data_IF_714764046786
#
_entry.id   IF_714764046786
#
_cell.length_a   1.000
_cell.length_b   1.000
_cell.length_c   1.000
_cell.angle_alpha   90.00
_cell.angle_beta   90.00
_cell.angle_gamma   90.00
#
_symmetry.space_group_name_H-M   'P 1'
#
loop_
_entity.id
_entity.type
_entity.pdbx_description
1 polymer ?
#
# COMPACT_ATOMS: atom_id res chain seq x y z
N UNK A 1 -35.68 -24.94 -4.68
CA UNK A 1 -35.06 -23.69 -5.46
C UNK A 1 -34.48 -22.66 -4.49
N UNK A 2 -35.50 -22.02 -3.88
CA UNK A 2 -35.20 -20.73 -2.37
C UNK A 2 -33.51 -21.19 -1.92
N UNK A 3 -32.82 -22.06 -1.52
CA UNK A 3 -31.72 -22.22 -0.99
C UNK A 3 -30.63 -21.27 -2.14
N UNK A 4 -30.27 -21.94 -3.02
CA UNK A 4 -29.72 -21.32 -4.19
C UNK A 4 -29.79 -19.78 -4.43
N UNK A 5 -31.12 -19.44 -4.42
CA UNK A 5 -31.46 -17.73 -5.11
C UNK A 5 -31.30 -17.17 -3.66
N UNK A 6 -31.13 -17.43 -2.50
CA UNK A 6 -30.81 -17.24 -0.96
C UNK A 6 -29.04 -16.55 -0.97
N UNK A 7 -28.38 -18.28 -1.58
CA UNK A 7 -26.89 -18.04 -1.86
C UNK A 7 -26.51 -16.90 -2.60
N UNK A 8 -27.39 -16.60 -3.78
CA UNK A 8 -26.60 -16.35 -4.79
C UNK A 8 -26.48 -14.35 -4.50
N UNK A 9 -27.91 -14.33 -3.82
CA UNK A 9 -28.13 -12.73 -3.05
C UNK A 9 -26.69 -12.93 -1.86
N UNK A 10 -26.39 -13.73 -1.04
CA UNK A 10 -25.65 -13.05 0.00
C UNK A 10 -24.24 -13.10 -0.77
N UNK A 11 -24.11 -13.90 -1.76
CA UNK A 11 -22.97 -13.44 -2.68
C UNK A 11 -23.04 -12.23 -3.10
N UNK A 12 -23.77 -11.96 -3.97
CA UNK A 12 -24.01 -10.26 -4.40
C UNK A 12 -23.61 -9.64 -3.55
N UNK A 13 -24.01 -9.55 -2.11
CA UNK A 13 -23.57 -8.59 -0.87
C UNK A 13 -21.84 -8.29 -0.78
N UNK A 14 -22.18 -9.66 -0.83
CA UNK A 14 -20.51 -10.10 -0.11
C UNK A 14 -19.57 -9.30 -1.36
N UNK A 15 -19.78 -9.79 -2.79
CA UNK A 15 -19.26 -8.76 -3.48
C UNK A 15 -19.25 -7.65 -3.97
N UNK A 16 -20.76 -7.00 -3.47
CA UNK A 16 -20.81 -5.72 -3.52
C UNK A 16 -20.28 -4.82 -2.26
N UNK A 17 -20.26 -5.03 -1.31
CA UNK A 17 -19.47 -4.79 0.25
C UNK A 17 -17.71 -4.93 -0.11
N UNK A 18 -17.27 -6.11 -0.67
CA UNK A 18 -15.79 -6.55 -1.11
C UNK A 18 -15.48 -5.24 -1.45
N UNK A 19 -16.03 -5.34 -2.85
CA UNK A 19 -15.58 -4.28 -4.29
C UNK A 19 -15.78 -2.64 -3.78
N UNK A 20 -16.66 -2.50 -2.67
CA UNK A 20 -16.36 -0.79 -2.15
C UNK A 20 -15.69 -0.75 -0.99
N UNK A 21 -14.89 -1.60 -0.69
CA UNK A 21 -13.84 -1.57 0.54
C UNK A 21 -12.67 -1.60 -0.40
N UNK A 22 -12.12 -2.64 -1.61
CA UNK A 22 -11.21 -2.48 -2.22
C UNK A 22 -11.29 -1.00 -3.19
N UNK A 23 -12.36 -0.46 -3.88
CA UNK A 23 -12.40 0.70 -4.59
C UNK A 23 -12.44 1.81 -3.30
N UNK A 24 -12.11 1.87 -2.45
CA UNK A 24 -11.60 2.52 -0.95
C UNK A 24 -10.38 2.78 -1.35
N UNK A 25 -9.90 1.39 -0.84
CA UNK A 25 -8.49 1.09 -0.67
C UNK A 25 -7.71 1.54 -1.73
N UNK A 26 -8.15 1.58 -2.93
CA UNK A 26 -7.41 1.96 -4.44
C UNK A 26 -7.08 3.35 -4.38
N UNK A 27 -8.34 4.14 -3.76
CA UNK A 27 -8.70 5.83 -3.94
C UNK A 27 -7.39 6.28 -2.68
N UNK A 28 -7.56 5.52 -1.68
CA UNK A 28 -6.31 6.12 -0.60
C UNK A 28 -5.22 5.50 -1.02
N UNK A 29 -4.57 5.46 -1.96
CA UNK A 29 -3.40 4.39 -2.79
C UNK A 29 -3.13 5.64 -3.76
N UNK A 30 -4.27 5.88 -4.35
CA UNK A 30 -4.12 6.96 -5.42
C UNK A 30 -3.65 7.99 -4.58
N UNK A 31 -4.68 8.64 -4.00
CA UNK A 31 -3.68 9.80 -3.20
C UNK A 31 -2.71 10.01 -2.71
N UNK A 32 -2.36 9.08 -2.34
CA UNK A 32 -1.05 8.52 -1.13
C UNK A 32 0.51 8.94 -2.50
N UNK A 33 0.32 8.01 -3.36
CA UNK A 33 0.75 7.67 -4.32
C UNK A 33 1.33 9.52 -5.02
N UNK A 34 -0.24 10.01 -5.35
CA UNK A 34 0.22 11.39 -6.07
C UNK A 34 0.43 12.68 -5.25
N UNK A 35 0.85 12.31 -3.83
CA UNK A 35 1.15 12.81 -2.78
C UNK A 35 2.73 12.72 -2.84
N UNK A 36 3.09 11.54 -2.84
CA UNK A 36 4.42 11.37 -2.68
C UNK A 36 5.45 11.82 -3.93
N UNK A 37 5.04 11.16 -5.50
CA UNK A 37 5.12 12.48 -6.70
C UNK A 37 5.08 13.94 -6.27
N UNK A 38 4.46 14.68 -6.04
CA UNK A 38 4.01 15.94 -5.82
C UNK A 38 5.40 16.54 -4.62
N UNK A 39 5.10 15.64 -3.79
CA UNK A 39 6.09 16.53 -2.52
C UNK A 39 7.72 15.62 -2.71
N UNK A 40 8.08 14.80 -2.92
CA UNK A 40 9.11 14.00 -3.48
C UNK A 40 10.27 15.14 -3.95
N UNK A 41 9.90 15.97 -5.04
CA UNK A 41 10.97 16.83 -5.87
C UNK A 41 11.03 17.79 -5.03
N UNK A 42 10.60 18.57 -3.97
CA UNK A 42 10.57 19.21 -3.23
C UNK A 42 11.28 19.11 -1.90
N UNK A 43 11.77 17.82 -1.89
CA UNK A 43 12.74 17.64 -0.77
C UNK A 43 13.97 17.21 -0.89
N UNK A 44 14.93 17.98 -0.38
CA UNK A 44 16.35 17.87 -0.66
C UNK A 44 16.85 16.06 -0.36
N UNK A 45 18.00 15.98 -0.56
CA UNK A 45 18.58 14.69 -0.87
C UNK A 45 18.70 14.16 0.79
N UNK A 46 19.14 15.16 1.31
CA UNK A 46 19.12 14.42 3.00
C UNK A 46 17.63 14.75 3.61
N UNK A 47 16.86 15.60 3.35
CA UNK A 47 15.28 15.11 4.05
C UNK A 47 14.94 13.88 3.28
N UNK A 48 14.79 13.87 2.06
CA UNK A 48 14.42 12.20 1.10
C UNK A 48 15.23 10.76 1.87
N UNK A 49 16.43 11.01 2.14
CA UNK A 49 17.21 9.62 3.04
C UNK A 49 16.77 10.08 4.53
N UNK A 50 16.29 10.93 5.68
CA UNK A 50 15.44 10.60 6.30
C UNK A 50 13.92 10.39 6.19
N UNK A 51 13.06 10.37 5.41
CA UNK A 51 11.96 10.00 5.38
C UNK A 51 12.23 9.02 4.87
N UNK A 52 13.18 8.23 3.83
CA UNK A 52 13.24 6.81 3.57
C UNK A 52 13.33 6.20 4.81
N UNK A 53 14.22 6.74 5.45
CA UNK A 53 14.67 6.41 7.20
C UNK A 53 13.38 5.89 8.07
N UNK A 54 12.86 6.71 8.50
CA UNK A 54 11.67 6.78 9.01
C UNK A 54 10.45 5.78 8.30
N UNK A 55 10.34 6.02 7.27
CA UNK A 55 9.24 4.82 6.41
C UNK A 55 9.74 3.76 6.56
N UNK A 56 11.14 3.42 6.45
CA UNK A 56 11.26 1.80 6.54
C UNK A 56 10.99 1.49 8.16
N UNK A 57 11.73 2.21 9.20
CA UNK A 57 11.22 1.86 10.10
C UNK A 57 9.38 1.54 10.81
N UNK A 58 8.93 3.02 10.22
CA UNK A 58 7.33 2.79 10.74
C UNK A 58 7.02 1.32 9.82
N UNK A 59 7.59 0.57 8.87
CA UNK A 59 6.88 -0.57 8.53
C UNK A 59 7.59 -1.68 9.17
N UNK A 60 8.32 -1.42 9.87
CA UNK A 60 9.36 -2.34 10.29
C UNK A 60 8.75 -2.98 11.33
N UNK A 61 8.12 -1.41 12.23
CA UNK A 61 7.33 -1.78 13.45
C UNK A 61 6.32 -2.15 13.40
N UNK A 62 4.79 -1.82 12.35
CA UNK A 62 4.29 -2.61 11.68
C UNK A 62 4.02 -4.11 11.37
N UNK A 63 4.84 -4.06 10.66
CA UNK A 63 5.30 -5.86 10.68
C UNK A 63 5.06 -6.36 12.04
N UNK A 64 6.01 -5.65 13.33
CA UNK A 64 6.38 -6.32 14.42
C UNK A 64 5.05 -6.53 15.48
N UNK A 65 4.63 -5.74 15.04
CA UNK A 65 2.85 -5.65 15.56
C UNK A 65 1.93 -6.85 14.66
N UNK A 66 2.33 -7.14 13.84
CA UNK A 66 1.16 -8.11 13.09
C UNK A 66 2.06 -9.79 13.17
N UNK A 67 2.84 -9.96 14.04
CA UNK A 67 4.16 -11.34 13.68
C UNK A 67 3.35 -12.25 14.52
N UNK A 68 2.37 -12.09 15.32
CA UNK A 68 0.96 -12.60 16.07
C UNK A 68 0.13 -13.01 15.49
N UNK A 69 -0.58 -12.65 14.23
CA UNK A 69 -1.49 -12.63 13.32
C UNK A 69 -1.03 -13.46 12.22
N UNK A 70 -1.93 -14.51 11.68
CA UNK A 70 -1.62 -15.70 10.57
C UNK A 70 -1.96 -14.59 9.49
N UNK A 71 -1.41 -13.75 8.96
CA UNK A 71 -1.41 -13.64 7.83
C UNK A 71 -1.26 -13.95 6.08
N UNK A 72 -2.48 -13.55 4.93
CA UNK A 72 -1.75 -14.48 4.02
C UNK A 72 -0.54 -13.67 3.79
N UNK A 73 0.57 -15.02 3.02
CA UNK A 73 1.45 -14.88 2.12
C UNK A 73 1.97 -13.36 1.27
N UNK A 74 0.50 -13.54 0.58
CA UNK A 74 -0.08 -12.32 -0.34
C UNK A 74 0.52 -11.13 -0.20
N UNK A 75 -0.06 -10.91 1.54
CA UNK A 75 -0.28 -9.79 1.72
C UNK A 75 1.20 -9.22 2.87
N UNK A 76 1.94 -9.97 3.15
CA UNK A 76 3.42 -9.18 3.45
C UNK A 76 3.69 -9.36 2.02
N UNK A 77 3.90 -9.95 0.99
CA UNK A 77 4.29 -9.75 -0.74
C UNK A 77 3.88 -8.14 -1.11
N UNK A 78 2.74 -7.80 -0.72
CA UNK A 78 2.47 -6.82 -1.47
C UNK A 78 2.85 -5.44 -0.73
N UNK A 79 3.22 -5.88 1.15
CA UNK A 79 3.81 -4.67 2.13
C UNK A 79 5.08 -4.41 1.75
N UNK A 80 5.68 -5.79 1.37
CA UNK A 80 7.34 -5.60 0.53
C UNK A 80 7.32 -4.69 -0.51
N UNK A 81 6.48 -4.91 -1.82
CA UNK A 81 6.42 -4.33 -2.78
C UNK A 81 6.58 -3.28 -2.93
N UNK A 82 5.18 -2.57 -1.88
CA UNK A 82 4.67 -1.54 -1.64
C UNK A 82 5.63 -0.18 -0.99
N UNK A 83 6.61 -0.82 -0.29
CA UNK A 83 7.45 -0.36 0.71
C UNK A 83 9.05 0.19 -0.27
N UNK A 84 8.95 -1.23 -0.75
CA UNK A 84 10.41 -1.29 -2.04
C UNK A 84 9.89 0.08 -2.84
N UNK A 85 8.75 0.00 -3.63
CA UNK A 85 8.82 1.19 -4.76
C UNK A 85 8.51 2.85 -4.02
N UNK A 86 8.42 2.72 -2.93
CA UNK A 86 8.32 4.21 -2.34
C UNK A 86 9.72 4.67 -1.97
N UNK A 87 11.04 3.60 -1.57
CA UNK A 87 12.21 3.77 -1.09
C UNK A 87 12.84 4.09 -2.48
N UNK A 88 12.11 3.36 -3.56
CA UNK A 88 13.04 3.83 -4.99
C UNK A 88 12.32 5.16 -5.48
N UNK A 89 11.60 5.89 -5.03
CA UNK A 89 11.22 7.24 -5.53
C UNK A 89 11.05 8.24 -4.14
N UNK A 90 11.87 7.77 -2.87
CA UNK A 90 12.64 8.52 -2.15
C UNK A 90 14.12 8.59 -2.24
N UNK A 91 15.06 7.35 -2.87
CA UNK A 91 16.19 7.25 -3.18
C UNK A 91 16.46 8.10 -4.54
N UNK A 92 18.11 8.85 -4.50
CA UNK A 92 18.33 9.90 -5.00
C UNK A 92 17.99 9.30 -6.25
N UNK A 93 17.84 10.80 -7.74
CA UNK A 93 17.23 10.82 -8.99
C UNK A 93 18.35 9.81 -9.43
N UNK A 94 18.00 8.94 -10.26
CA UNK A 94 19.21 9.02 -11.17
C UNK A 94 19.18 10.09 -12.66
N UNK A 95 19.96 11.15 -12.24
CA UNK A 95 19.84 11.47 -13.40
C UNK A 95 20.33 10.79 -14.17
N UNK A 96 19.80 11.02 -15.50
CA UNK A 96 19.79 10.06 -16.68
C UNK A 96 21.57 10.96 -17.21
N UNK A 97 22.50 9.89 -17.47
CA UNK A 97 23.73 10.36 -18.14
C UNK A 97 23.49 10.86 -19.25
N UNK A 98 24.11 12.17 -19.58
CA UNK A 98 24.06 13.23 -20.42
C UNK A 98 25.35 12.27 -21.46
#
# INVERSE_FOLDING_TARGET
MDNANDALHRMCKLVTANTREMSVLGARAMVLGTFLDAASPHLTTQQRAKVATSFRQGIEEAMSLMDDVPLPAEYHSAMLELTNVILAILGPSRASPL
#
